data_IF_390783713059
#
_entry.id   IF_390783713059
#
_cell.length_a   1.000
_cell.length_b   1.000
_cell.length_c   1.000
_cell.angle_alpha   90.00
_cell.angle_beta   90.00
_cell.angle_gamma   90.00
#
_symmetry.space_group_name_H-M   'P 1'
#
loop_
_entity.id
_entity.type
_entity.pdbx_description
1 polymer ?
#
# COMPACT_ATOMS: atom_id res chain seq x y z
N UNK A 1 -21.81 -43.24 -29.60
CA UNK A 1 -21.00 -42.08 -29.35
C UNK A 1 -20.05 -41.71 -27.74
N UNK A 2 -19.73 -42.32 -27.59
CA UNK A 2 -18.89 -42.53 -25.85
C UNK A 2 -18.43 -40.65 -26.02
N UNK A 3 -18.55 -40.05 -25.12
CA UNK A 3 -18.12 -39.28 -24.54
C UNK A 3 -17.18 -39.15 -23.32
N UNK A 4 -15.62 -38.59 -24.23
CA UNK A 4 -14.65 -38.72 -23.39
C UNK A 4 -14.57 -37.87 -22.00
N UNK A 5 -13.97 -38.21 -21.22
CA UNK A 5 -14.00 -37.69 -19.89
C UNK A 5 -12.99 -36.45 -19.78
N UNK A 6 -14.00 -35.60 -19.18
CA UNK A 6 -13.22 -34.22 -18.85
C UNK A 6 -11.88 -34.15 -18.22
N UNK A 7 -10.98 -34.02 -18.93
CA UNK A 7 -9.39 -33.85 -18.28
C UNK A 7 -9.48 -33.42 -16.89
N UNK A 8 -9.10 -34.60 -15.78
CA UNK A 8 -9.12 -33.51 -14.22
C UNK A 8 -7.97 -32.36 -14.34
N UNK A 9 -8.54 -31.53 -13.50
CA UNK A 9 -7.42 -30.14 -13.55
C UNK A 9 -6.62 -30.41 -12.95
N UNK A 10 -5.28 -29.52 -13.04
CA UNK A 10 -4.29 -29.95 -12.67
C UNK A 10 -3.77 -30.10 -11.12
N UNK A 11 -3.51 -31.04 -10.95
CA UNK A 11 -3.04 -30.54 -9.21
C UNK A 11 -2.58 -29.08 -8.45
N UNK A 12 -3.16 -28.37 -7.54
CA UNK A 12 -2.86 -27.16 -7.46
C UNK A 12 -1.26 -27.40 -6.92
N UNK A 13 -0.44 -26.59 -8.00
CA UNK A 13 1.15 -26.72 -7.59
C UNK A 13 0.83 -26.14 -6.33
N UNK A 14 1.60 -26.60 -5.08
CA UNK A 14 1.89 -26.14 -4.11
C UNK A 14 2.56 -24.80 -3.93
N UNK A 15 1.93 -24.31 -3.70
CA UNK A 15 2.55 -22.38 -4.04
C UNK A 15 3.35 -22.10 -3.35
N UNK A 16 4.80 -22.48 -3.17
CA UNK A 16 5.85 -21.55 -2.53
C UNK A 16 5.28 -20.64 -1.66
N UNK A 17 5.92 -20.86 -0.59
CA UNK A 17 5.46 -20.16 0.95
C UNK A 17 6.06 -18.52 0.39
N UNK A 18 4.96 -17.35 0.31
CA UNK A 18 4.78 -16.05 -0.41
C UNK A 18 6.62 -16.07 0.73
N UNK A 19 7.37 -14.46 0.61
CA UNK A 19 8.36 -14.02 1.32
C UNK A 19 7.38 -13.49 2.40
N UNK A 20 7.88 -13.77 3.75
CA UNK A 20 7.05 -12.93 5.15
C UNK A 20 7.56 -11.14 4.77
N UNK A 21 7.68 -10.87 3.82
CA UNK A 21 7.56 -9.51 3.24
C UNK A 21 8.72 -8.98 3.06
N UNK A 22 9.15 -7.62 2.55
CA UNK A 22 10.33 -7.26 1.86
C UNK A 22 11.33 -7.39 2.36
N UNK A 23 12.66 -7.62 2.33
CA UNK A 23 13.84 -7.56 3.23
C UNK A 23 13.79 -5.89 3.52
N UNK A 24 13.81 -5.42 4.85
CA UNK A 24 14.38 -4.15 5.32
C UNK A 24 15.85 -4.16 5.88
N UNK A 25 16.67 -4.29 5.27
CA UNK A 25 17.76 -4.65 5.75
C UNK A 25 17.83 -3.22 6.54
N UNK A 26 19.32 -3.36 7.84
CA UNK A 26 19.55 -2.05 8.44
C UNK A 26 20.62 -1.64 7.48
N UNK A 27 20.98 -0.32 7.66
CA UNK A 27 22.05 0.54 6.86
C UNK A 27 23.17 -0.43 6.63
N UNK A 28 24.34 0.13 5.76
CA UNK A 28 25.35 -0.56 5.68
C UNK A 28 25.93 -0.23 6.33
N UNK A 29 27.43 -0.84 7.25
CA UNK A 29 28.04 -0.28 8.05
C UNK A 29 28.96 1.59 7.44
N UNK A 30 29.31 1.43 6.16
CA UNK A 30 29.90 2.18 5.20
C UNK A 30 28.84 3.70 4.93
N UNK A 31 27.54 3.81 5.23
CA UNK A 31 26.59 4.63 5.30
C UNK A 31 26.37 5.52 6.35
N UNK A 32 26.63 6.53 6.11
CA UNK A 32 25.86 7.52 7.08
C UNK A 32 24.54 8.08 6.97
N UNK A 33 23.32 7.57 8.42
CA UNK A 33 22.77 7.39 8.11
C UNK A 33 21.96 9.26 8.04
N UNK A 34 21.46 9.49 7.16
CA UNK A 34 20.84 11.29 6.70
C UNK A 34 20.43 11.75 7.92
N UNK A 35 20.74 13.22 8.15
CA UNK A 35 20.90 13.89 9.16
C UNK A 35 19.11 14.29 9.92
N UNK A 36 18.49 14.11 8.69
CA UNK A 36 16.81 14.32 8.50
C UNK A 36 16.21 12.80 9.78
N UNK A 37 16.94 12.11 9.42
CA UNK A 37 16.79 10.64 10.28
C UNK A 37 17.01 10.86 11.66
N UNK A 38 18.40 11.41 11.61
CA UNK A 38 19.05 11.61 12.83
C UNK A 38 18.18 12.04 13.96
N UNK A 39 17.82 13.39 13.37
CA UNK A 39 16.93 14.96 13.64
C UNK A 39 15.37 14.03 14.12
N UNK A 40 14.73 13.04 13.16
CA UNK A 40 13.57 12.57 13.82
C UNK A 40 13.68 11.79 15.09
N UNK A 41 14.83 10.96 14.71
CA UNK A 41 15.02 10.15 16.37
C UNK A 41 15.09 10.67 17.62
N UNK A 42 15.88 11.43 17.53
CA UNK A 42 15.92 12.84 18.67
C UNK A 42 14.98 13.40 19.01
N UNK A 43 14.35 14.11 17.36
CA UNK A 43 12.78 14.92 18.11
C UNK A 43 11.92 13.65 18.72
N UNK A 44 11.26 12.86 18.21
CA UNK A 44 10.27 11.88 18.41
C UNK A 44 10.91 10.48 18.85
N UNK A 45 11.23 10.70 20.05
CA UNK A 45 12.04 9.44 20.81
C UNK A 45 10.93 7.90 20.45
N UNK A 46 10.99 7.00 19.95
CA UNK A 46 10.18 5.81 20.37
C UNK A 46 9.41 5.67 18.75
N UNK A 47 9.02 6.68 17.80
CA UNK A 47 8.35 7.06 16.65
C UNK A 47 8.62 6.26 15.67
N UNK A 48 10.38 6.50 15.23
CA UNK A 48 11.20 5.40 14.54
C UNK A 48 11.65 4.50 15.11
N UNK A 49 10.76 2.89 14.93
CA UNK A 49 11.08 1.79 15.08
C UNK A 49 12.71 0.98 14.14
N UNK A 50 12.63 1.06 13.30
CA UNK A 50 13.61 0.81 12.27
C UNK A 50 14.25 1.96 11.10
N UNK A 51 15.33 1.77 11.15
CA UNK A 51 15.81 1.98 10.02
C UNK A 51 16.69 1.62 8.73
N UNK A 52 16.40 1.07 7.58
CA UNK A 52 16.86 0.46 6.42
C UNK A 52 16.95 1.12 5.26
N UNK A 53 18.20 0.73 4.44
CA UNK A 53 19.04 1.22 3.50
C UNK A 53 18.59 0.48 2.31
N UNK A 54 18.40 0.30 1.08
CA UNK A 54 17.97 -0.87 0.17
C UNK A 54 17.75 -0.04 -1.14
N UNK A 55 18.39 -0.69 -2.40
CA UNK A 55 19.01 -0.16 -3.78
C UNK A 55 18.78 1.40 -3.86
N UNK A 56 19.78 2.07 -2.61
CA UNK A 56 19.77 3.26 -3.01
C UNK A 56 18.75 3.97 -2.19
N UNK A 57 17.88 4.06 -1.58
CA UNK A 57 16.85 4.56 -0.89
C UNK A 57 16.46 4.52 0.75
N UNK A 58 16.65 5.21 1.11
CA UNK A 58 16.50 5.31 3.02
C UNK A 58 14.81 4.96 2.92
N UNK A 59 14.57 3.95 4.07
CA UNK A 59 13.15 3.93 4.38
C UNK A 59 13.23 3.99 6.07
N UNK A 60 12.55 5.21 6.47
CA UNK A 60 11.77 4.55 8.41
C UNK A 60 10.73 3.88 8.54
N UNK A 61 10.73 2.74 9.28
CA UNK A 61 9.65 2.17 9.55
C UNK A 61 9.07 3.01 11.07
N UNK A 62 8.20 3.54 11.13
CA UNK A 62 7.48 4.01 12.30
C UNK A 62 6.43 3.80 12.86
N UNK A 63 6.34 3.55 13.74
CA UNK A 63 4.96 3.21 14.56
C UNK A 63 3.44 3.72 13.41
N UNK A 64 2.63 2.88 14.17
CA UNK A 64 1.48 3.59 13.31
C UNK A 64 0.79 4.65 13.98
N UNK A 65 0.74 5.02 15.57
CA UNK A 65 0.17 6.24 16.32
C UNK A 65 1.44 7.39 16.52
N UNK A 66 2.28 7.37 15.51
CA UNK A 66 3.30 8.79 15.25
C UNK A 66 3.27 9.14 13.99
N UNK A 67 2.56 8.11 13.17
CA UNK A 67 2.99 8.71 11.84
C UNK A 67 2.41 10.28 11.39
N UNK A 68 1.19 11.10 12.12
CA UNK A 68 1.20 12.53 11.56
C UNK A 68 2.47 12.79 12.57
N UNK A 69 3.16 13.15 13.37
CA UNK A 69 3.82 13.33 14.38
C UNK A 69 5.31 13.38 13.44
N UNK A 70 6.06 12.25 13.12
CA UNK A 70 6.72 12.12 11.86
C UNK A 70 6.27 12.82 10.39
N UNK A 71 5.17 12.68 9.89
CA UNK A 71 5.01 13.54 8.69
C UNK A 71 5.06 14.97 9.00
N UNK A 72 4.81 15.44 9.87
CA UNK A 72 4.28 16.85 10.32
C UNK A 72 6.02 17.51 10.23
N UNK A 73 6.94 16.71 11.26
CA UNK A 73 8.32 16.67 11.03
C UNK A 73 8.91 17.09 9.71
N UNK A 74 8.52 15.11 8.75
CA UNK A 74 8.79 15.40 7.81
C UNK A 74 8.72 16.73 6.82
N UNK A 75 7.85 17.06 6.54
CA UNK A 75 6.57 18.82 5.97
C UNK A 75 7.87 19.32 6.00
N UNK A 76 8.45 19.91 7.60
CA UNK A 76 8.99 20.83 8.54
C UNK A 76 9.92 21.22 7.89
N UNK A 77 10.60 19.58 7.75
CA UNK A 77 12.37 19.41 6.91
C UNK A 77 12.17 19.48 5.57
N UNK A 78 11.19 19.83 4.93
CA UNK A 78 11.23 20.18 3.40
C UNK A 78 10.94 19.40 2.52
N UNK A 79 10.44 18.04 3.26
CA UNK A 79 9.99 16.93 2.36
C UNK A 79 8.47 17.50 2.01
N UNK A 80 8.35 18.08 0.88
CA UNK A 80 7.17 19.29 0.80
C UNK A 80 6.39 18.44 -0.76
N UNK A 81 6.75 17.14 -1.27
CA UNK A 81 6.68 16.41 -2.10
C UNK A 81 6.34 15.19 -1.66
N UNK A 82 5.14 14.82 -1.16
CA UNK A 82 4.74 13.46 -1.65
C UNK A 82 4.39 12.52 -3.02
N UNK A 83 5.45 12.24 -3.26
CA UNK A 83 5.18 11.25 -4.59
C UNK A 83 4.30 10.62 -5.12
N UNK A 84 4.01 9.82 -4.20
CA UNK A 84 3.52 8.23 -4.02
C UNK A 84 2.52 7.30 -2.31
N UNK A 85 2.02 7.13 -2.55
CA UNK A 85 1.54 6.23 -1.22
C UNK A 85 0.67 4.91 -1.31
N UNK A 86 1.36 4.26 -1.25
CA UNK A 86 0.67 2.60 -1.50
C UNK A 86 0.55 2.18 -0.22
N UNK A 87 0.08 0.41 -0.84
CA UNK A 87 0.48 -0.54 0.08
C UNK A 87 0.98 -1.86 -0.38
N UNK A 88 1.42 -2.39 0.18
CA UNK A 88 1.92 -4.15 0.23
C UNK A 88 1.07 -5.13 1.25
N UNK A 89 0.70 -6.34 0.51
CA UNK A 89 -0.09 -7.15 1.56
C UNK A 89 1.25 -8.58 1.76
N UNK A 90 1.23 -8.87 3.05
CA UNK A 90 1.91 -9.88 3.28
C UNK A 90 1.00 -11.04 4.30
N UNK A 91 0.67 -11.46 3.97
CA UNK A 91 -0.54 -12.62 4.70
C UNK A 91 -0.06 -13.28 5.98
N UNK A 92 1.49 -14.20 5.55
CA UNK A 92 1.49 -14.70 6.64
C UNK A 92 2.48 -13.94 8.08
N UNK A 93 1.97 -12.33 8.19
CA UNK A 93 2.86 -11.36 8.94
C UNK A 93 1.47 -11.09 10.00
N UNK A 94 1.80 -10.82 11.24
CA UNK A 94 0.66 -10.85 12.07
C UNK A 94 0.26 -9.17 11.85
N UNK A 95 1.76 -8.22 11.36
CA UNK A 95 1.29 -6.73 10.53
C UNK A 95 1.03 -7.02 9.41
N UNK A 96 -0.09 -7.84 8.78
CA UNK A 96 -0.31 -7.90 7.47
C UNK A 96 0.84 -6.93 6.38
N UNK A 97 0.12 -5.62 6.84
CA UNK A 97 -0.15 -4.86 5.90
C UNK A 97 1.58 -4.14 6.07
N UNK A 98 1.90 -3.22 4.66
CA UNK A 98 3.14 -2.14 4.53
C UNK A 98 2.08 -1.31 3.79
N UNK A 99 1.93 0.09 4.59
CA UNK A 99 1.91 1.47 3.77
C UNK A 99 3.03 2.21 4.14
N UNK A 100 3.53 2.68 2.68
CA UNK A 100 4.55 3.28 2.01
C UNK A 100 4.01 4.34 1.33
N UNK A 101 4.91 5.46 2.01
CA UNK A 101 4.76 6.99 1.51
C UNK A 101 6.28 7.20 0.86
N UNK A 102 6.56 7.98 -0.34
CA UNK A 102 6.80 8.02 -0.81
C UNK A 102 7.41 9.32 -0.89
N UNK A 103 8.10 10.26 -0.27
CA UNK A 103 8.44 11.52 -0.10
C UNK A 103 9.58 11.84 -1.02
N UNK A 104 10.05 13.41 -1.44
CA UNK A 104 10.81 14.32 -2.04
C UNK A 104 11.11 15.33 -1.44
N UNK A 105 12.11 15.60 -1.08
CA UNK A 105 12.08 17.08 -0.75
C UNK A 105 13.11 17.86 -1.77
N UNK A 106 12.11 18.44 -3.14
CA UNK A 106 12.78 18.97 -4.23
C UNK A 106 13.66 19.98 -4.64
N UNK A 107 13.70 20.72 -3.49
CA UNK A 107 15.07 21.51 -3.11
C UNK A 107 16.33 20.92 -3.12
N UNK A 108 16.39 19.88 -2.23
CA UNK A 108 18.28 19.23 -1.82
C UNK A 108 17.95 17.97 -2.99
N UNK A 109 16.71 17.51 -3.80
CA UNK A 109 16.57 15.91 -4.12
C UNK A 109 16.96 15.18 -3.37
N UNK A 110 16.59 14.99 -2.19
CA UNK A 110 16.64 14.40 -1.68
C UNK A 110 15.19 13.19 -1.60
N UNK A 111 15.12 11.85 -1.42
CA UNK A 111 13.97 10.93 -1.29
C UNK A 111 14.09 9.88 -0.04
N UNK A 112 13.12 9.65 0.67
CA UNK A 112 12.54 9.26 1.85
C UNK A 112 11.43 8.15 1.54
N UNK A 113 11.50 7.04 2.13
CA UNK A 113 10.16 6.70 2.54
C UNK A 113 10.02 6.50 3.47
N UNK A 114 8.61 6.59 4.09
CA UNK A 114 7.83 6.24 5.28
C UNK A 114 7.36 5.14 5.06
N UNK A 115 7.52 3.97 6.21
CA UNK A 115 6.95 3.09 6.30
C UNK A 115 5.98 2.51 7.35
N UNK A 116 4.67 2.36 7.08
CA UNK A 116 3.81 1.87 8.79
C UNK A 116 3.60 0.54 8.40
N UNK A 117 3.74 -0.47 9.34
CA UNK A 117 3.59 -1.84 9.58
C UNK A 117 1.69 -1.94 10.16
N UNK A 118 1.10 -2.16 9.63
CA UNK A 118 -0.33 -2.95 10.04
C UNK A 118 -0.69 -3.87 9.91
N UNK A 119 -1.70 -4.44 11.11
CA UNK A 119 -2.47 -5.47 11.30
C UNK A 119 -4.01 -5.14 10.17
N UNK A 120 -4.42 -6.73 9.81
CA UNK A 120 -5.70 -6.54 9.35
C UNK A 120 -6.87 -5.93 10.29
N UNK A 121 -7.75 -4.86 9.57
CA UNK A 121 -8.25 -3.99 10.02
C UNK A 121 -7.81 -3.20 11.13
N UNK A 122 -6.33 -3.08 11.42
CA UNK A 122 -5.99 -1.98 11.80
C UNK A 122 -5.90 -0.57 10.75
N UNK A 123 -6.61 1.00 11.43
CA UNK A 123 -6.59 1.49 10.75
C UNK A 123 -5.70 2.45 11.07
N UNK A 124 -4.91 3.88 10.20
CA UNK A 124 -3.61 4.53 10.34
C UNK A 124 -4.46 5.91 9.86
N UNK A 125 -3.64 7.01 10.61
CA UNK A 125 -3.69 8.02 10.21
C UNK A 125 -4.17 9.25 8.96
N UNK A 126 -5.03 9.75 8.71
CA UNK A 126 -4.92 10.22 7.25
C UNK A 126 -3.67 11.61 7.10
N UNK A 127 -2.72 11.34 6.09
CA UNK A 127 -1.75 12.28 6.05
C UNK A 127 -2.08 13.78 4.83
N UNK A 128 -3.66 13.54 4.14
CA UNK A 128 -4.03 14.53 3.70
C UNK A 128 -3.88 16.12 4.11
N UNK A 129 -4.08 16.23 5.54
CA UNK A 129 -3.89 17.76 5.75
C UNK A 129 -2.32 18.23 6.20
N UNK A 130 -1.60 17.29 5.78
CA UNK A 130 -0.15 17.96 5.45
C UNK A 130 0.38 17.91 4.28
N UNK A 131 -0.40 16.85 3.33
CA UNK A 131 0.19 16.58 1.81
C UNK A 131 -1.30 16.20 0.77
N UNK A 132 -2.26 17.49 0.76
CA UNK A 132 -3.20 17.25 0.24
C UNK A 132 -3.44 16.14 -0.97
N UNK A 133 -2.82 16.01 -2.36
CA UNK A 133 -2.28 14.81 -2.52
C UNK A 133 -2.18 13.22 -2.51
N UNK A 134 -2.35 13.51 -0.91
CA UNK A 134 -2.84 11.86 -0.35
C UNK A 134 -3.86 11.84 -0.94
N UNK A 135 -4.88 12.75 -0.57
CA UNK A 135 -6.33 12.51 -0.69
C UNK A 135 -6.69 11.66 -2.02
N UNK A 136 -6.00 11.34 -2.77
CA UNK A 136 -6.50 10.52 -3.55
C UNK A 136 -5.93 9.12 -3.86
N UNK A 137 -4.52 9.08 -2.96
CA UNK A 137 -3.65 7.64 -2.85
C UNK A 137 -4.19 7.12 -2.07
N UNK A 138 -4.59 7.39 -0.96
CA UNK A 138 -5.51 7.43 0.55
C UNK A 138 -6.82 6.30 -0.07
N UNK A 139 -7.31 7.13 -0.82
CA UNK A 139 -8.48 6.04 -1.37
C UNK A 139 -8.29 5.16 -2.06
N UNK A 140 -7.06 5.54 -3.04
CA UNK A 140 -6.53 3.75 -3.70
C UNK A 140 -6.00 2.81 -2.94
N UNK A 141 -5.24 3.23 -2.03
CA UNK A 141 -4.94 2.03 -0.30
C UNK A 141 -6.70 1.76 -0.13
N UNK A 142 -7.56 2.75 -0.01
CA UNK A 142 -8.68 1.62 0.78
C UNK A 142 -9.48 1.12 0.13
N UNK A 143 -9.30 1.31 -1.19
CA UNK A 143 -10.23 0.83 -2.10
C UNK A 143 -9.85 -0.85 -2.54
N UNK A 144 -7.95 -0.96 -2.61
CA UNK A 144 -7.53 -2.14 -2.97
C UNK A 144 -7.40 -2.76 -2.25
N UNK A 145 -6.71 -2.27 -0.47
CA UNK A 145 -6.54 -3.09 0.34
C UNK A 145 -7.91 -3.15 1.49
N UNK A 146 -8.51 -2.20 1.38
CA UNK A 146 -9.55 -1.89 2.58
C UNK A 146 -9.26 -1.56 3.94
N UNK A 147 -8.00 -0.77 3.98
CA UNK A 147 -6.98 0.13 4.95
C UNK A 147 -7.60 1.53 5.02
N UNK A 148 -8.23 1.63 6.80
CA UNK A 148 -9.00 2.61 6.34
C UNK A 148 -7.86 3.74 7.09
N UNK A 149 -8.48 5.30 6.97
CA UNK A 149 -7.66 6.23 6.66
C UNK A 149 -8.48 7.00 7.85
N UNK A 150 -7.99 7.41 9.16
CA UNK A 150 -8.84 8.05 9.95
C UNK A 150 -8.58 9.76 9.73
N UNK A 151 -9.52 10.44 9.59
CA UNK A 151 -9.37 11.72 9.29
C UNK A 151 -9.29 11.99 8.35
N UNK A 152 -9.50 11.11 7.22
CA UNK A 152 -9.58 11.78 6.07
C UNK A 152 -10.77 12.25 5.00
N UNK A 153 -11.14 13.01 4.46
CA UNK A 153 -12.09 14.29 4.64
C UNK A 153 -13.13 13.41 3.64
N UNK A 154 -12.97 12.34 3.10
CA UNK A 154 -13.78 11.87 1.94
C UNK A 154 -13.46 10.43 1.82
N UNK A 155 -13.53 9.77 2.05
CA UNK A 155 -13.01 7.68 2.38
C UNK A 155 -14.27 7.23 0.90
N UNK A 156 -13.39 7.59 0.17
CA UNK A 156 -14.80 6.23 -0.77
C UNK A 156 -14.20 5.79 -1.64
N UNK A 157 -14.66 4.59 -2.66
CA UNK A 157 -13.64 4.25 -3.73
C UNK A 157 -13.47 5.25 -4.73
N UNK A 158 -12.62 4.74 -5.30
CA UNK A 158 -12.41 5.42 -6.85
C UNK A 158 -11.84 4.86 -7.84
N UNK A 159 -11.32 3.31 -7.67
CA UNK A 159 -11.12 2.85 -9.06
C UNK A 159 -12.05 1.45 -9.07
N UNK A 160 -12.49 0.92 -8.29
CA UNK A 160 -13.77 0.27 -8.41
C UNK A 160 -15.22 1.09 -8.25
N UNK A 161 -16.21 0.30 -8.74
CA UNK A 161 -17.41 0.52 -8.74
C UNK A 161 -17.72 0.58 -7.45
N UNK A 162 -19.25 1.60 -6.79
CA UNK A 162 -18.89 1.36 -5.48
C UNK A 162 -19.92 0.45 -5.07
N UNK A 163 -20.44 -0.42 -5.86
CA UNK A 163 -21.55 -1.93 -5.31
C UNK A 163 -20.36 -2.92 -5.73
N UNK A 164 -19.05 -2.56 -5.89
CA UNK A 164 -17.67 -3.57 -5.50
C UNK A 164 -17.93 -3.99 -4.29
N UNK A 165 -17.88 -6.00 -3.90
CA UNK A 165 -17.71 -6.35 -3.04
C UNK A 165 -16.00 -6.65 -2.55
N UNK A 166 -15.85 -6.16 -1.55
CA UNK A 166 -14.34 -6.58 -1.09
C UNK A 166 -13.33 -5.39 -1.73
N UNK A 167 -11.81 -6.36 -1.82
CA UNK A 167 -10.32 -5.42 -2.48
C UNK A 167 -9.57 -5.98 -2.93
N UNK A 168 -9.81 -5.84 -4.58
CA UNK A 168 -8.94 -6.17 -4.98
C UNK A 168 -7.76 -6.94 -5.15
N UNK A 169 -6.90 -6.10 -4.62
CA UNK A 169 -4.84 -6.34 -4.25
C UNK A 169 -4.96 -7.08 -3.26
N UNK A 170 -5.93 -7.38 -2.69
CA UNK A 170 -5.45 -8.17 -0.95
C UNK A 170 -5.25 -9.44 -1.65
N UNK A 171 -4.39 -10.44 -1.47
CA UNK A 171 -3.80 -11.90 -1.41
C UNK A 171 -4.52 -12.87 -0.86
N UNK A 172 -6.03 -12.26 -0.40
CA UNK A 172 -6.87 -13.28 0.32
C UNK A 172 -8.15 -12.87 -0.79
N UNK A 173 -8.33 -12.67 -1.75
CA UNK A 173 -8.98 -12.10 -2.54
C UNK A 173 -9.07 -12.64 -3.60
N UNK A 174 -10.24 -13.70 -4.06
CA UNK A 174 -10.55 -14.63 -5.11
C UNK A 174 -10.01 -13.89 -6.19
N UNK A 175 -9.54 -14.65 -7.08
CA UNK A 175 -9.12 -14.34 -8.94
C UNK A 175 -10.45 -14.27 -9.34
N UNK A 176 -11.13 -15.44 -9.07
CA UNK A 176 -12.94 -15.14 -9.91
C UNK A 176 -13.52 -14.36 -9.18
N UNK A 177 -13.19 -13.44 -8.06
CA UNK A 177 -13.93 -12.33 -7.91
C UNK A 177 -15.29 -12.66 -6.93
N UNK A 178 -15.17 -12.38 -5.76
CA UNK A 178 -17.39 -13.13 -5.43
C UNK A 178 -18.21 -12.17 -5.67
N UNK A 179 -18.01 -10.57 -6.57
CA UNK A 179 -18.55 -9.40 -7.21
C UNK A 179 -18.60 -8.75 -8.55
N UNK A 180 -17.29 -10.02 -9.43
CA UNK A 180 -17.36 -9.15 -10.08
C UNK A 180 -18.96 -9.05 -10.74
N UNK A 181 -18.87 -7.70 -10.95
CA UNK A 181 -20.04 -7.33 -12.22
C UNK A 181 -19.63 -8.40 -13.02
N UNK A 182 -20.92 -9.55 -13.68
CA UNK A 182 -20.85 -9.87 -15.20
C UNK A 182 -21.56 -8.61 -15.98
N UNK A 183 -20.04 -7.91 -15.70
CA UNK A 183 -19.59 -6.94 -17.08
C UNK A 183 -20.17 -7.93 -18.44
N UNK A 184 -21.60 -7.50 -19.13
CA UNK A 184 -21.91 -8.74 -20.08
C UNK A 184 -20.66 -9.15 -20.58
N UNK A 185 -20.08 -10.13 -20.84
CA UNK A 185 -19.73 -10.74 -22.04
C UNK A 185 -19.18 -9.43 -22.65
N UNK A 186 -17.96 -9.49 -23.53
CA UNK A 186 -17.61 -8.75 -24.85
C UNK A 186 -18.93 -8.58 -26.00
N UNK A 187 -19.01 -10.37 -25.91
CA UNK A 187 -20.27 -10.61 -26.96
C UNK A 187 -21.65 -10.20 -27.06
N UNK A 188 -21.93 -9.43 -25.78
CA UNK A 188 -23.42 -8.82 -25.30
C UNK A 188 -22.91 -7.30 -26.03
N UNK A 189 -22.25 -7.07 -25.51
CA UNK A 189 -22.19 -5.43 -26.04
C UNK A 189 -21.94 -5.68 -27.61
N UNK A 190 -21.21 -6.71 -28.37
CA UNK A 190 -21.20 -6.24 -29.84
C UNK A 190 -22.68 -6.18 -30.26
N UNK A 191 -23.61 -7.31 -29.30
CA UNK A 191 -25.10 -7.27 -29.74
C UNK A 191 -26.01 -6.04 -29.86
N UNK A 192 -25.57 -5.25 -28.43
CA UNK A 192 -26.14 -3.93 -28.31
C UNK A 192 -25.56 -2.98 -29.19
N UNK A 193 -24.43 -3.10 -29.92
CA UNK A 193 -24.45 -2.28 -30.64
C UNK A 193 -25.06 -2.61 -32.49
N UNK A 194 -25.28 -3.67 -33.09
CA UNK A 194 -25.44 -3.95 -33.76
C UNK A 194 -27.43 -4.29 -33.18
N UNK A 195 -27.69 -3.04 -32.81
CA UNK A 195 -29.22 -3.19 -32.51
C UNK A 195 -29.66 -1.55 -32.78
N UNK A 196 -29.01 -0.39 -32.58
CA UNK A 196 -29.06 0.63 -32.74
C UNK A 196 -28.51 0.76 -33.84
#
# INVERSE_FOLDING_TARGET
MGVDPIPKPPEAVKAAAAPAGPPDPPPPADRTIPEVIARLQTALPGAVLQVSFWVGDWTVIVAAERLTDVATALRAAGFDFLNDLTATDWPPRAERFDVIYCLTAIRRAERLRVKVRLADGQPVASVTPIWPGANWLEREVFDMFGIRFDGHPDLRRILMPDEWQGHPQRKDYPLEGPGELLLESPTEWLKLRDET
#
